data_IF_697086994121
#
_entry.id   IF_697086994121
#
_cell.length_a   1.000
_cell.length_b   1.000
_cell.length_c   1.000
_cell.angle_alpha   90.00
_cell.angle_beta   90.00
_cell.angle_gamma   90.00
#
_symmetry.space_group_name_H-M   'P 1'
#
loop_
_entity.id
_entity.type
_entity.pdbx_description
1 polymer ?
#
# COMPACT_ATOMS: atom_id res chain seq x y z
N UNK A 1 3.22 3.44 -14.63
CA UNK A 1 2.99 2.05 -14.03
C UNK A 1 2.02 1.24 -14.32
N UNK A 2 2.77 -0.33 -15.01
CA UNK A 2 1.21 -1.61 -15.27
C UNK A 2 0.14 -1.89 -14.61
N UNK A 3 0.15 -1.89 -13.46
CA UNK A 3 -0.42 -2.52 -12.19
C UNK A 3 -0.35 -1.70 -10.90
N UNK A 4 -1.25 -1.30 -10.46
CA UNK A 4 -1.12 -0.57 -9.08
C UNK A 4 -2.40 -1.48 -7.84
N UNK A 5 -1.31 -1.62 -6.95
CA UNK A 5 -2.29 -2.67 -5.91
C UNK A 5 -2.42 -2.02 -5.21
N UNK A 6 -3.91 -1.97 -3.95
CA UNK A 6 -4.06 -1.56 -2.85
C UNK A 6 -4.84 -2.70 -2.23
N UNK A 7 -4.93 -2.92 -0.91
CA UNK A 7 -5.82 -3.74 -0.34
C UNK A 7 -7.46 -3.39 -0.11
N UNK A 8 -8.54 -3.74 0.37
CA UNK A 8 -9.67 -3.34 0.21
C UNK A 8 -10.06 -3.25 1.48
N UNK A 9 -9.38 -2.41 2.47
CA UNK A 9 -9.33 -2.16 4.08
C UNK A 9 -10.98 -1.55 4.27
N UNK A 10 -11.42 -1.51 5.29
CA UNK A 10 -12.83 -1.12 5.87
C UNK A 10 -12.26 0.06 6.42
N UNK A 11 -12.25 1.05 5.88
CA UNK A 11 -11.87 2.50 5.97
C UNK A 11 -13.13 3.11 6.72
N UNK A 12 -14.45 2.72 6.43
CA UNK A 12 -15.65 2.87 7.53
C UNK A 12 -15.87 2.21 8.75
N UNK A 13 -15.15 1.62 8.78
CA UNK A 13 -15.52 1.10 9.82
C UNK A 13 -14.18 1.19 10.84
N UNK A 14 -12.92 1.71 10.44
CA UNK A 14 -11.83 2.40 11.07
C UNK A 14 -12.53 4.12 11.78
N UNK A 15 -13.67 4.46 11.54
CA UNK A 15 -14.22 4.96 12.22
C UNK A 15 -14.64 4.73 13.55
N UNK A 16 -15.15 4.26 13.81
CA UNK A 16 -15.07 3.48 15.10
C UNK A 16 -14.24 3.36 16.08
N UNK A 17 -13.17 3.39 15.46
CA UNK A 17 -11.72 3.12 16.66
C UNK A 17 -10.68 4.56 16.56
N UNK A 18 -10.69 5.07 15.18
CA UNK A 18 -9.94 6.43 14.98
C UNK A 18 -11.00 7.67 14.57
N UNK A 19 -12.31 7.61 14.68
CA UNK A 19 -12.45 8.64 14.58
C UNK A 19 -12.57 10.02 13.56
N UNK A 20 -12.28 10.95 13.59
CA UNK A 20 -12.23 12.24 12.81
C UNK A 20 -10.44 11.93 12.36
N UNK A 21 -9.63 10.83 12.59
CA UNK A 21 -8.21 10.95 11.81
C UNK A 21 -8.94 10.59 10.80
N UNK A 22 -9.68 9.34 10.40
CA UNK A 22 -9.96 9.02 9.02
C UNK A 22 -10.12 9.66 8.24
N UNK A 23 -11.11 10.75 8.56
CA UNK A 23 -11.49 12.29 7.41
C UNK A 23 -10.16 12.68 7.03
N UNK A 24 -10.06 13.29 8.06
CA UNK A 24 -8.49 14.21 7.84
C UNK A 24 -7.12 13.13 6.72
N UNK A 25 -7.08 12.27 7.50
CA UNK A 25 -6.47 11.53 6.34
C UNK A 25 -6.96 11.63 4.67
N UNK A 26 -8.02 11.60 4.52
CA UNK A 26 -8.41 11.83 3.39
C UNK A 26 -8.16 10.17 2.72
N UNK A 27 -8.27 9.19 3.14
CA UNK A 27 -7.98 7.78 2.64
C UNK A 27 -8.69 7.16 1.84
N UNK A 28 -10.61 7.44 2.41
CA UNK A 28 -11.66 6.98 1.28
C UNK A 28 -11.48 7.28 0.04
N UNK A 29 -11.49 8.81 0.18
CA UNK A 29 -11.28 9.84 -1.11
C UNK A 29 -9.93 9.13 -2.20
N UNK A 30 -9.13 8.81 -1.37
CA UNK A 30 -7.89 8.31 -2.41
C UNK A 30 -7.67 6.66 -3.03
N UNK A 31 -8.84 5.97 -1.98
CA UNK A 31 -9.33 4.56 -2.48
C UNK A 31 -10.16 4.68 -3.51
N UNK A 32 -10.73 5.68 -3.14
CA UNK A 32 -12.10 5.69 -4.84
C UNK A 32 -11.64 6.31 -5.77
N UNK A 33 -10.36 7.33 -5.66
CA UNK A 33 -9.69 7.64 -7.02
C UNK A 33 -8.99 6.86 -7.45
N UNK A 34 -8.08 5.78 -6.93
CA UNK A 34 -7.43 4.58 -6.97
C UNK A 34 -8.56 3.59 -8.29
N UNK A 35 -9.40 3.52 -7.71
CA UNK A 35 -10.39 2.81 -8.35
C UNK A 35 -11.35 3.13 -9.69
N UNK A 36 -11.27 4.10 -9.68
CA UNK A 36 -11.78 4.58 -10.94
C UNK A 36 -11.17 5.67 -11.85
N UNK A 37 -10.03 6.19 -11.83
CA UNK A 37 -8.78 6.89 -12.49
C UNK A 37 -8.03 6.15 -12.68
N UNK A 38 -7.80 5.06 -12.55
CA UNK A 38 -6.67 4.06 -13.19
C UNK A 38 -6.79 2.88 -13.83
N UNK A 39 -6.85 2.83 -14.89
CA UNK A 39 -6.93 1.58 -16.01
C UNK A 39 -6.33 -0.21 -15.29
N UNK A 40 -5.76 0.30 -14.07
CA UNK A 40 -5.00 -1.01 -13.79
C UNK A 40 -4.82 -0.99 -12.52
N UNK A 41 -5.81 -1.20 -11.71
CA UNK A 41 -5.98 -1.47 -10.14
C UNK A 41 -6.40 -2.66 -10.00
N UNK A 42 -5.40 -2.95 -9.01
CA UNK A 42 -5.40 -4.29 -8.79
C UNK A 42 -6.08 -4.26 -7.13
N UNK A 43 -7.28 -4.81 -6.64
CA UNK A 43 -7.57 -4.76 -5.65
C UNK A 43 -7.43 -6.34 -4.43
N UNK A 44 -6.52 -6.23 -3.52
CA UNK A 44 -5.93 -7.18 -3.08
C UNK A 44 -7.42 -7.40 -1.66
N UNK A 45 -7.92 -8.44 -1.30
CA UNK A 45 -8.65 -9.07 -0.76
C UNK A 45 -8.77 -8.66 0.61
N UNK A 46 -9.95 -7.63 1.63
CA UNK A 46 -9.78 -7.38 2.70
C UNK A 46 -8.98 -7.60 3.95
N UNK A 47 -9.05 -9.28 3.98
CA UNK A 47 -8.89 -9.95 4.86
C UNK A 47 -7.57 -10.42 4.80
N UNK A 48 -6.66 -10.02 3.96
CA UNK A 48 -5.22 -10.74 3.67
C UNK A 48 -4.57 -9.93 4.45
N UNK A 49 -3.53 -10.75 5.41
CA UNK A 49 -2.94 -10.15 6.74
C UNK A 49 -1.20 -9.39 5.96
N UNK A 50 -1.22 -8.68 5.33
CA UNK A 50 -0.53 -7.88 4.76
C UNK A 50 0.36 -7.48 5.59
N UNK A 51 -0.45 -7.01 6.99
CA UNK A 51 0.49 -6.35 8.14
C UNK A 51 0.94 -6.65 8.98
N UNK A 52 0.90 -8.30 8.20
CA UNK A 52 1.27 -9.53 9.49
C UNK A 52 2.52 -10.79 9.12
N UNK A 53 2.24 -10.83 7.83
CA UNK A 53 2.84 -11.62 6.57
C UNK A 53 4.52 -11.12 6.32
N UNK A 54 5.26 -11.73 6.67
CA UNK A 54 6.54 -11.20 5.54
C UNK A 54 6.97 -11.43 5.14
N UNK A 55 7.25 -10.57 4.00
CA UNK A 55 7.38 -10.16 2.49
C UNK A 55 8.33 -11.43 2.05
N UNK A 56 9.34 -11.73 2.71
CA UNK A 56 10.76 -12.45 2.22
C UNK A 56 10.00 -13.72 2.65
N UNK A 57 9.71 -14.31 3.41
CA UNK A 57 9.33 -15.66 3.64
C UNK A 57 7.53 -16.25 3.54
N UNK A 58 6.79 -15.47 4.00
CA UNK A 58 5.45 -15.58 4.22
C UNK A 58 4.87 -15.88 4.92
N UNK A 59 6.28 -16.21 6.22
CA UNK A 59 5.63 -16.05 7.73
C UNK A 59 4.63 -15.38 8.30
N UNK A 60 3.53 -15.30 9.14
CA UNK A 60 2.76 -14.77 10.09
C UNK A 60 3.22 -14.54 11.56
N UNK A 61 3.26 -12.95 11.76
CA UNK A 61 3.23 -12.22 12.75
C UNK A 61 2.19 -12.08 13.22
N UNK A 62 2.15 -12.24 14.74
CA UNK A 62 1.60 -11.21 16.03
C UNK A 62 2.15 -9.92 16.15
N UNK A 63 1.37 -8.96 15.34
CA UNK A 63 1.69 -7.41 15.71
C UNK A 63 0.69 -6.88 16.11
N UNK A 64 0.86 -5.81 16.99
CA UNK A 64 0.08 -4.85 17.36
C UNK A 64 0.04 -3.43 16.59
N UNK A 65 -1.30 -2.54 17.00
CA UNK A 65 -0.77 -1.72 16.39
C UNK A 65 0.34 -0.63 15.83
N UNK A 66 1.14 -0.83 17.64
CA UNK A 66 1.90 -0.06 18.16
C UNK A 66 3.29 -0.42 17.41
N UNK A 67 3.32 -1.71 17.15
CA UNK A 67 4.52 -2.71 16.18
C UNK A 67 4.75 -1.60 14.81
N UNK A 68 6.01 -1.32 14.93
CA UNK A 68 6.50 -0.30 13.43
C UNK A 68 7.15 -1.29 12.43
N UNK A 69 7.97 -2.25 13.09
CA UNK A 69 8.92 -2.94 12.70
C UNK A 69 8.31 -4.48 12.66
N UNK A 70 8.19 -5.08 11.29
CA UNK A 70 8.58 -6.47 11.60
C UNK A 70 10.03 -7.31 11.18
N UNK A 71 10.42 -8.28 12.35
CA UNK A 71 11.47 -8.70 12.92
C UNK A 71 11.21 -10.70 12.36
N UNK A 72 11.73 -10.94 11.11
CA UNK A 72 11.30 -12.41 11.31
C UNK A 72 12.66 -13.02 10.86
N UNK A 73 12.39 -14.06 11.65
CA UNK A 73 13.05 -15.27 11.34
C UNK A 73 14.56 -15.79 10.41
N UNK A 74 13.85 -15.40 9.52
CA UNK A 74 14.16 -15.68 8.27
C UNK A 74 15.51 -14.69 7.91
N UNK A 75 15.22 -13.45 8.80
CA UNK A 75 16.46 -12.44 8.97
C UNK A 75 15.93 -11.02 7.69
N UNK A 76 14.33 -10.94 8.11
CA UNK A 76 13.79 -10.26 7.01
C UNK A 76 13.44 -9.27 8.35
N UNK A 77 13.97 -7.72 8.45
CA UNK A 77 13.67 -6.50 9.09
C UNK A 77 13.21 -5.69 8.45
N UNK A 78 12.23 -5.18 8.60
CA UNK A 78 11.54 -3.64 7.54
C UNK A 78 10.68 -3.13 8.58
N UNK A 79 10.37 -1.47 8.11
CA UNK A 79 8.98 -1.23 8.38
C UNK A 79 8.13 -2.18 8.70
N UNK A 80 6.80 -2.22 9.47
CA UNK A 80 5.69 -2.84 8.82
C UNK A 80 5.13 -2.48 8.14
N UNK A 81 4.98 -1.20 8.08
CA UNK A 81 3.97 -0.24 6.76
C UNK A 81 4.62 -0.62 5.48
N UNK A 82 5.86 -0.53 5.00
CA UNK A 82 6.65 -0.69 3.57
C UNK A 82 6.33 -2.56 3.48
N UNK A 83 6.66 -2.87 4.36
CA UNK A 83 6.62 -4.21 4.58
C UNK A 83 4.80 -5.19 3.88
N UNK A 84 4.21 -4.48 4.46
CA UNK A 84 2.95 -4.41 3.89
C UNK A 84 2.39 -4.16 3.05
N UNK A 85 2.93 -3.24 2.47
CA UNK A 85 2.84 -2.39 0.72
C UNK A 85 3.44 -3.29 -0.47
N UNK A 86 4.86 -4.21 0.06
CA UNK A 86 5.35 -4.87 -0.21
C UNK A 86 4.77 -6.05 -1.06
N UNK A 87 3.60 -7.16 0.44
CA UNK A 87 3.14 -8.13 0.36
C UNK A 87 1.81 -8.07 -0.45
N UNK A 88 1.13 -6.71 -0.09
CA UNK A 88 -0.03 -5.91 -1.31
C UNK A 88 0.14 -6.20 -2.62
N UNK A 89 1.42 -5.94 -2.96
CA UNK A 89 2.50 -5.71 -4.39
C UNK A 89 2.40 -7.11 -4.97
N UNK A 90 2.77 -8.02 -3.94
CA UNK A 90 2.92 -8.76 -4.75
C UNK A 90 1.94 -10.14 -4.88
N UNK A 91 0.91 -9.79 -3.84
CA UNK A 91 -0.52 -10.66 -3.61
C UNK A 91 -1.16 -9.97 -5.30
N UNK A 92 -0.87 -8.61 -5.27
CA UNK A 92 -1.92 -7.94 -6.73
C UNK A 92 -1.24 -8.53 -7.60
N UNK A 93 0.00 -8.82 -7.60
CA UNK A 93 0.87 -9.39 -8.83
C UNK A 93 0.20 -10.91 -9.12
N UNK A 94 0.05 -11.43 -8.07
CA UNK A 94 -0.66 -13.59 -8.31
C UNK A 94 1.06 -13.79 -8.01
N UNK A 95 1.91 -13.31 -7.44
CA UNK A 95 3.12 -13.98 -7.29
C UNK A 95 3.22 -14.88 -5.80
N UNK A 96 4.48 -15.64 -5.91
CA UNK A 96 4.56 -16.63 -4.38
C UNK A 96 6.02 -16.08 -3.35
N UNK A 97 5.90 -16.02 -2.56
CA UNK A 97 6.92 -15.37 -1.55
C UNK A 97 8.40 -15.27 -2.27
N UNK A 98 8.93 -16.85 -2.94
CA UNK A 98 9.98 -16.88 -3.50
C UNK A 98 10.00 -16.45 -5.07
N UNK A 99 9.30 -15.68 -5.06
CA UNK A 99 9.20 -14.76 -6.41
C UNK A 99 9.30 -13.11 -6.26
N UNK A 100 10.32 -12.67 -6.98
CA UNK A 100 10.94 -11.21 -6.43
C UNK A 100 9.83 -10.20 -6.90
N UNK A 101 9.47 -9.57 -6.31
CA UNK A 101 9.02 -8.32 -6.77
C UNK A 101 10.26 -7.07 -6.85
N UNK A 102 10.43 -6.29 -8.02
CA UNK A 102 11.11 -5.22 -7.91
C UNK A 102 11.07 -4.47 -6.58
N UNK A 103 12.64 -4.27 -5.99
CA UNK A 103 12.62 -3.91 -4.66
C UNK A 103 13.16 -2.29 -5.08
N UNK A 104 13.48 -2.32 -6.32
CA UNK A 104 14.13 -1.06 -6.48
C UNK A 104 12.83 0.23 -6.58
N UNK A 105 13.34 1.82 -6.40
CA UNK A 105 12.40 3.01 -6.31
C UNK A 105 13.18 3.45 -7.74
N UNK A 106 12.81 3.33 -8.97
CA UNK A 106 13.08 3.77 -10.44
C UNK A 106 12.64 5.55 -9.56
N UNK A 107 13.30 6.41 -10.34
CA UNK A 107 12.61 8.07 -10.28
C UNK A 107 11.42 7.73 -11.24
N UNK A 108 10.64 8.64 -11.03
CA UNK A 108 9.46 8.83 -11.71
C UNK A 108 9.92 9.07 -13.14
N UNK A 109 9.68 8.90 -14.02
CA UNK A 109 9.53 9.32 -15.61
C UNK A 109 8.56 10.54 -15.65
N UNK A 110 8.75 11.54 -16.93
CA UNK A 110 7.82 12.18 -16.76
C UNK A 110 6.12 12.00 -17.15
N UNK A 111 5.96 10.93 -17.61
CA UNK A 111 4.76 9.88 -17.82
C UNK A 111 4.28 9.56 -16.49
N UNK A 112 4.78 9.01 -15.57
CA UNK A 112 4.27 8.95 -14.45
C UNK A 112 4.07 9.93 -13.31
N UNK A 113 4.86 10.79 -13.02
CA UNK A 113 5.05 12.18 -12.61
C UNK A 113 3.14 13.06 -13.28
N UNK A 114 2.98 12.33 -14.53
CA UNK A 114 2.12 13.34 -14.83
C UNK A 114 0.52 12.93 -14.55
N UNK A 115 0.90 10.97 -14.46
CA UNK A 115 -0.47 10.18 -14.04
C UNK A 115 -0.71 10.10 -12.60
N UNK A 116 0.80 10.36 -11.87
CA UNK A 116 0.82 10.63 -10.08
C UNK A 116 -0.19 12.31 -9.83
N UNK A 117 -0.10 13.22 -10.59
CA UNK A 117 -0.34 14.40 -10.70
C UNK A 117 -2.13 14.00 -11.06
N UNK A 118 -2.54 13.78 -12.17
CA UNK A 118 -3.79 13.55 -12.20
C UNK A 118 -4.38 13.00 -11.36
N UNK A 119 -3.74 11.79 -10.62
CA UNK A 119 -4.86 11.15 -10.04
C UNK A 119 -5.02 11.63 -8.26
N UNK A 120 -3.68 11.68 -7.89
CA UNK A 120 -3.84 12.41 -6.75
C UNK A 120 -3.57 13.97 -6.68
N UNK A 121 -3.15 14.78 -7.56
CA UNK A 121 -3.23 16.65 -7.30
C UNK A 121 -4.75 17.03 -7.20
N UNK A 122 -5.50 16.26 -7.31
CA UNK A 122 -6.68 16.65 -7.08
C UNK A 122 -6.85 16.46 -5.99
N UNK A 123 -6.57 16.09 -5.43
CA UNK A 123 -7.36 15.73 -3.99
C UNK A 123 -6.84 16.47 -3.05
N UNK A 124 -7.88 17.10 -2.58
CA UNK A 124 -7.66 18.46 -1.46
C UNK A 124 -6.37 17.87 0.16
N UNK A 125 -6.24 16.30 -0.05
CA UNK A 125 -5.48 16.14 1.37
C UNK A 125 -4.06 15.43 0.90
N UNK A 126 -3.82 15.66 -0.55
CA UNK A 126 -2.80 15.09 -0.87
C UNK A 126 -1.70 15.96 -1.42
N UNK A 127 -0.60 16.09 -1.27
CA UNK A 127 0.00 17.15 -1.87
C UNK A 127 1.29 16.28 -2.66
N UNK A 128 1.19 16.42 -4.27
CA UNK A 128 2.34 15.79 -4.86
C UNK A 128 3.43 16.58 -5.34
N UNK A 129 4.73 16.34 -4.75
CA UNK A 129 5.79 16.86 -4.90
C UNK A 129 6.53 15.53 -5.76
N UNK A 130 7.90 16.17 -6.63
CA UNK A 130 8.84 15.70 -7.44
C UNK A 130 10.06 15.81 -7.01
N UNK A 131 10.75 15.58 -6.34
CA UNK A 131 12.48 15.97 -5.99
C UNK A 131 12.85 16.35 -7.77
N UNK A 132 13.11 17.40 -7.39
CA UNK A 132 13.76 17.73 -9.18
C UNK A 132 15.18 17.61 -8.61
#
# INVERSE_FOLDING_TARGET
>A
YERVAFQDDCVKGWTALFGKQVHSSGIGGLKSRLRHSLETPVVVERFEPTTQECFACGKRHELSLSDKVIECDCGWICDRDLNAALVTLRKGLGLGHDQAVGLDRPELKPPEREAAARILGSSPCIRVSFLL
#
